data_IF_273492054478
#
_entry.id   IF_273492054478
#
_cell.length_a   1.000
_cell.length_b   1.000
_cell.length_c   1.000
_cell.angle_alpha   90.00
_cell.angle_beta   90.00
_cell.angle_gamma   90.00
#
_symmetry.space_group_name_H-M   'P 1'
#
loop_
_entity.id
_entity.type
_entity.pdbx_description
1 polymer ?
#
# COMPACT_ATOMS: atom_id res chain seq x y z
N UNK A 1 20.17 24.49 -3.30
CA UNK A 1 19.98 24.14 -2.07
C UNK A 1 21.60 22.87 -1.63
N UNK A 2 22.03 22.95 -0.28
CA UNK A 2 23.24 22.09 -0.10
C UNK A 2 22.12 22.08 1.67
N UNK A 3 22.68 20.37 2.30
CA UNK A 3 22.19 19.85 3.61
C UNK A 3 23.47 20.22 4.03
N UNK A 4 24.08 21.38 5.00
CA UNK A 4 25.04 21.34 5.68
C UNK A 4 25.08 20.43 7.17
N UNK A 5 25.94 19.46 7.39
CA UNK A 5 25.70 18.66 8.41
C UNK A 5 27.10 19.53 8.92
N UNK A 6 27.24 20.42 9.79
CA UNK A 6 28.26 20.72 10.69
C UNK A 6 28.26 19.55 12.13
N UNK A 7 29.71 19.59 11.90
CA UNK A 7 30.59 18.54 13.18
C UNK A 7 29.69 18.96 14.54
N UNK A 8 29.14 18.60 15.70
CA UNK A 8 28.80 19.79 16.48
C UNK A 8 29.97 20.09 17.32
N UNK A 9 29.79 20.74 18.30
CA UNK A 9 30.88 21.90 19.05
C UNK A 9 32.38 21.29 18.98
N UNK A 10 32.21 19.50 19.46
CA UNK A 10 33.29 19.35 20.00
C UNK A 10 34.03 18.47 18.60
N UNK A 11 33.64 18.94 17.12
CA UNK A 11 33.78 18.03 16.23
C UNK A 11 35.37 18.82 15.47
N UNK A 12 36.67 18.20 15.49
CA UNK A 12 37.27 18.46 14.54
C UNK A 12 37.58 18.61 13.08
N UNK A 13 36.47 17.84 12.43
CA UNK A 13 35.87 17.50 11.11
C UNK A 13 35.08 19.02 10.77
N UNK A 14 35.34 19.39 9.22
CA UNK A 14 34.96 20.28 8.85
C UNK A 14 33.53 20.33 8.38
N UNK A 15 32.41 20.97 8.08
CA UNK A 15 31.58 20.80 7.42
C UNK A 15 31.24 20.36 6.26
N UNK A 16 29.92 18.93 6.70
CA UNK A 16 29.51 18.11 5.33
C UNK A 16 28.56 18.90 4.35
N UNK A 17 28.98 19.97 3.50
CA UNK A 17 28.19 20.23 2.55
C UNK A 17 27.50 19.03 1.42
N UNK A 18 26.43 18.78 1.21
CA UNK A 18 25.79 18.00 0.32
C UNK A 18 25.17 18.96 -0.90
N UNK A 19 25.51 19.12 -1.89
CA UNK A 19 24.53 19.62 -2.86
C UNK A 19 23.31 18.74 -3.05
N UNK A 20 21.89 19.02 -2.83
CA UNK A 20 20.76 18.18 -2.40
C UNK A 20 19.59 18.89 -4.01
N UNK A 21 19.54 17.93 -5.03
CA UNK A 21 18.56 18.11 -6.38
C UNK A 21 17.47 17.91 -5.64
N UNK A 22 16.91 18.67 -5.91
CA UNK A 22 15.32 19.57 -5.47
C UNK A 22 14.47 18.33 -6.59
N UNK A 23 13.46 17.80 -6.09
CA UNK A 23 12.22 17.27 -7.36
C UNK A 23 12.02 17.88 -8.24
N UNK A 24 12.38 17.73 -8.90
CA UNK A 24 11.98 18.21 -10.79
C UNK A 24 10.63 17.67 -11.54
N UNK A 25 10.00 18.32 -12.09
CA UNK A 25 9.46 18.17 -12.58
C UNK A 25 7.30 18.74 -12.99
N UNK A 26 6.91 18.61 -13.98
CA UNK A 26 5.68 19.54 -13.53
C UNK A 26 4.69 19.06 -12.38
N UNK A 27 4.18 20.49 -11.63
CA UNK A 27 3.61 20.10 -10.41
C UNK A 27 4.37 19.80 -9.03
N UNK A 28 5.16 19.91 -9.14
CA UNK A 28 6.43 19.37 -8.34
C UNK A 28 6.77 20.67 -7.31
N UNK A 29 6.83 21.64 -8.13
CA UNK A 29 7.59 23.05 -7.82
C UNK A 29 7.01 23.69 -6.13
N UNK A 30 5.62 23.50 -6.85
CA UNK A 30 4.25 24.14 -5.64
C UNK A 30 4.29 23.39 -4.15
N UNK A 31 4.25 21.82 -4.64
CA UNK A 31 4.80 20.72 -3.40
C UNK A 31 6.39 21.30 -3.12
N UNK A 32 7.45 21.47 -3.70
CA UNK A 32 8.64 21.48 -2.93
C UNK A 32 8.55 22.88 -2.11
N UNK A 33 7.65 24.23 -3.03
CA UNK A 33 7.70 25.44 -2.03
C UNK A 33 7.18 25.34 -1.20
N UNK A 34 5.92 24.62 -0.87
CA UNK A 34 5.05 24.12 0.43
C UNK A 34 5.87 23.81 1.54
N UNK A 35 6.49 23.26 1.21
CA UNK A 35 7.89 22.34 2.40
C UNK A 35 8.99 23.47 2.55
N UNK A 36 9.84 24.10 2.05
CA UNK A 36 10.56 24.41 2.04
C UNK A 36 10.27 26.26 2.15
N UNK A 37 8.98 26.80 1.62
CA UNK A 37 8.77 28.14 2.48
C UNK A 37 8.79 28.68 4.01
N UNK A 38 8.51 27.40 4.80
CA UNK A 38 8.96 27.92 6.10
C UNK A 38 10.01 26.69 7.01
N UNK A 39 11.27 27.78 6.83
CA UNK A 39 12.37 27.20 7.50
C UNK A 39 12.09 26.68 9.42
N UNK A 40 11.43 27.51 10.10
CA UNK A 40 10.94 27.64 11.31
C UNK A 40 10.17 26.06 11.60
N UNK A 41 9.66 25.39 10.67
CA UNK A 41 9.13 24.13 10.54
C UNK A 41 9.48 23.08 10.53
N UNK A 42 10.60 23.01 9.85
CA UNK A 42 11.80 22.34 9.67
C UNK A 42 12.25 21.53 11.00
N UNK A 43 11.76 20.05 11.09
CA UNK A 43 11.84 19.19 12.66
C UNK A 43 13.47 18.46 11.91
N UNK A 44 13.36 18.21 11.02
CA UNK A 44 14.70 17.16 11.25
C UNK A 44 15.07 16.40 9.63
N UNK A 45 16.52 16.40 9.15
CA UNK A 45 16.60 15.91 7.80
C UNK A 45 17.27 14.28 8.60
N UNK A 46 17.31 13.42 7.70
CA UNK A 46 17.37 12.04 7.49
C UNK A 46 18.42 11.76 5.94
N UNK A 47 19.49 11.57 6.45
CA UNK A 47 20.15 11.06 4.87
C UNK A 47 20.05 9.69 5.05
N UNK A 48 19.38 9.07 4.03
CA UNK A 48 19.33 7.79 3.28
C UNK A 48 19.87 7.32 2.23
N UNK A 49 20.61 6.02 2.24
CA UNK A 49 21.23 5.59 1.36
C UNK A 49 20.57 4.19 0.90
N UNK A 50 20.44 4.66 -0.43
CA UNK A 50 19.59 3.24 -1.23
C UNK A 50 20.83 2.64 -2.02
N UNK A 51 20.32 1.08 -2.47
CA UNK A 51 21.17 0.66 -3.57
C UNK A 51 20.06 0.94 -4.87
N UNK A 52 21.43 1.49 -5.38
CA UNK A 52 20.91 1.64 -7.13
C UNK A 52 21.99 1.43 -7.85
N UNK A 53 21.76 0.29 -8.50
CA UNK A 53 22.44 -0.59 -9.13
C UNK A 53 23.04 0.45 -10.52
N UNK A 54 22.09 0.83 -11.26
CA UNK A 54 22.15 1.78 -11.91
C UNK A 54 22.41 3.11 -12.28
N UNK A 55 23.26 3.09 -11.15
CA UNK A 55 23.65 4.71 -10.58
C UNK A 55 25.57 4.68 -10.33
N UNK A 56 26.14 5.48 -10.44
CA UNK A 56 27.21 5.17 -10.28
C UNK A 56 28.15 5.50 -8.88
N UNK A 57 29.04 4.14 -8.39
CA UNK A 57 29.23 4.12 -6.89
C UNK A 57 28.08 2.56 -6.41
N UNK A 58 26.68 2.98 -7.31
CA UNK A 58 26.05 1.60 -7.10
C UNK A 58 25.02 2.08 -5.76
N UNK A 59 25.05 3.48 -5.48
CA UNK A 59 24.54 4.00 -4.33
C UNK A 59 23.17 5.02 -4.70
N UNK A 60 22.26 5.24 -4.63
CA UNK A 60 21.67 6.76 -4.21
C UNK A 60 21.38 6.96 -2.88
N UNK A 61 22.00 8.48 -2.85
CA UNK A 61 21.42 8.85 -1.30
C UNK A 61 20.48 10.51 -1.66
N UNK A 62 19.50 10.11 -0.58
CA UNK A 62 18.25 11.21 -0.15
C UNK A 62 18.64 11.96 1.22
N UNK A 63 18.18 12.85 0.89
CA UNK A 63 18.09 13.68 1.82
C UNK A 63 16.46 13.96 2.46
N UNK A 64 15.86 13.18 3.47
CA UNK A 64 14.37 13.18 4.05
C UNK A 64 14.37 13.93 5.13
N UNK A 65 13.24 15.42 4.46
CA UNK A 65 13.03 16.51 5.58
C UNK A 65 11.20 16.17 6.16
N UNK A 66 11.78 16.10 7.53
CA UNK A 66 10.25 16.40 8.08
C UNK A 66 9.86 17.66 8.56
N UNK A 67 8.80 17.94 7.82
CA UNK A 67 8.00 19.40 7.94
C UNK A 67 7.59 19.50 9.32
N UNK A 68 6.71 20.06 10.41
CA UNK A 68 5.69 19.95 11.17
C UNK A 68 4.70 20.80 10.62
N UNK A 69 4.43 20.83 9.35
CA UNK A 69 3.28 20.83 8.82
C UNK A 69 1.97 20.42 8.11
N UNK A 70 1.27 21.07 8.09
CA UNK A 70 -0.42 20.22 7.13
C UNK A 70 0.41 19.83 6.11
N UNK A 71 -0.06 18.57 5.62
CA UNK A 71 0.30 18.29 4.24
C UNK A 71 -0.19 19.18 2.91
N UNK A 72 1.13 19.44 1.53
CA UNK A 72 0.26 20.23 0.65
C UNK A 72 -0.67 19.00 0.04
N UNK A 73 -2.01 20.22 -0.30
CA UNK A 73 -2.93 20.03 -0.92
C UNK A 73 -3.19 20.76 -2.02
N UNK A 74 -3.26 20.33 -3.47
CA UNK A 74 -3.29 21.00 -4.41
C UNK A 74 -4.93 21.65 -4.51
N UNK A 75 -4.57 22.69 -5.52
CA UNK A 75 -5.88 23.81 -5.67
C UNK A 75 -6.89 22.00 -6.68
N UNK A 76 -6.51 21.29 -7.42
CA UNK A 76 -7.53 20.58 -7.71
C UNK A 76 -8.22 20.03 -6.49
N UNK A 77 -7.01 19.15 -5.85
CA UNK A 77 -7.77 18.43 -4.66
C UNK A 77 -8.35 19.18 -3.60
N UNK A 78 -8.10 20.24 -3.81
CA UNK A 78 -8.72 21.39 -2.70
C UNK A 78 -10.28 21.90 -3.12
N UNK A 79 -10.59 22.17 -4.37
CA UNK A 79 -11.60 22.10 -5.27
C UNK A 79 -12.61 20.72 -5.32
N UNK A 80 -11.66 19.77 -5.47
CA UNK A 80 -12.62 18.71 -5.49
C UNK A 80 -13.06 18.16 -4.09
N UNK A 81 -12.32 18.52 -2.89
CA UNK A 81 -12.66 18.27 -1.51
C UNK A 81 -14.29 18.98 -1.41
N UNK A 82 -13.74 20.47 -1.24
CA UNK A 82 -15.03 21.45 -1.46
C UNK A 82 -16.30 20.85 -2.19
N UNK A 83 -16.38 20.84 -3.40
CA UNK A 83 -17.48 20.01 -3.33
C UNK A 83 -17.84 18.81 -3.49
N UNK A 84 -16.82 17.98 -2.72
CA UNK A 84 -17.35 16.38 -2.35
C UNK A 84 -17.97 17.01 -0.79
N UNK A 85 -17.74 18.08 -0.39
CA UNK A 85 -18.74 18.51 0.99
C UNK A 85 -19.65 18.89 0.82
N UNK A 86 -20.04 19.34 -0.20
CA UNK A 86 -21.65 19.62 -1.13
C UNK A 86 -22.71 18.68 -0.62
N UNK A 87 -22.77 17.61 -1.01
CA UNK A 87 -23.36 16.77 -1.12
C UNK A 87 -24.17 16.02 0.10
N UNK A 88 -25.61 16.33 0.61
CA UNK A 88 -25.55 16.01 1.63
C UNK A 88 -25.90 13.65 1.34
N UNK A 89 -25.23 13.41 1.11
CA UNK A 89 -25.15 11.89 1.27
C UNK A 89 -24.51 11.07 2.48
N UNK A 90 -25.35 10.11 2.73
CA UNK A 90 -25.14 8.65 3.56
C UNK A 90 -24.52 8.15 2.57
N UNK A 91 -23.34 7.19 2.97
CA UNK A 91 -23.06 6.09 2.33
C UNK A 91 -22.48 4.96 2.95
N UNK A 92 -22.45 3.81 2.38
CA UNK A 92 -22.23 2.38 3.07
C UNK A 92 -21.32 1.78 2.42
N UNK A 93 -20.60 0.78 3.32
CA UNK A 93 -19.52 0.26 2.12
C UNK A 93 -19.21 -1.15 2.83
N UNK A 94 -19.69 -2.32 1.59
CA UNK A 94 -19.31 -3.53 2.21
C UNK A 94 -17.99 -3.84 1.33
N UNK A 95 -17.02 -4.07 2.33
CA UNK A 95 -15.95 -5.13 2.09
C UNK A 95 -15.56 -6.43 1.85
N UNK A 96 -15.12 -7.02 0.43
CA UNK A 96 -14.42 -8.23 0.70
C UNK A 96 -13.36 -8.59 -0.05
N UNK A 97 -13.16 -9.48 -0.35
CA UNK A 97 -11.16 -9.92 -0.40
C UNK A 97 -10.78 -9.59 -1.97
N UNK A 98 -11.67 -9.42 -2.71
CA UNK A 98 -11.49 -9.23 -4.05
C UNK A 98 -12.46 -8.09 -4.79
N UNK A 99 -13.65 -7.52 -3.77
CA UNK A 99 -14.45 -6.25 -4.04
C UNK A 99 -14.58 -5.48 -3.20
N UNK A 100 -15.16 -3.82 -3.22
CA UNK A 100 -15.81 -3.48 -2.18
C UNK A 100 -17.09 -3.00 -3.16
N UNK A 101 -17.93 -2.53 -1.96
CA UNK A 101 -19.18 -2.43 -2.54
C UNK A 101 -19.47 -0.81 -1.88
N UNK A 102 -19.79 -0.23 -2.42
CA UNK A 102 -20.09 1.41 -2.14
C UNK A 102 -22.04 1.83 -2.88
N UNK A 103 -22.74 1.93 -1.64
CA UNK A 103 -23.55 2.80 -2.40
C UNK A 103 -24.28 4.06 -1.31
N UNK A 104 -24.62 5.03 -1.60
CA UNK A 104 -24.98 6.01 -1.07
C UNK A 104 -26.29 6.49 -2.34
N UNK A 105 -26.97 7.33 -0.47
CA UNK A 105 -28.88 7.75 -0.29
C UNK A 105 -28.24 9.20 -0.13
N UNK A 106 -28.85 10.29 -0.87
CA UNK A 106 -29.22 11.21 -0.58
C UNK A 106 -29.96 11.66 0.46
N UNK A 107 -30.27 12.90 1.39
CA UNK A 107 -30.86 13.33 2.37
C UNK A 107 -32.57 12.88 2.38
N UNK A 108 -32.90 13.55 0.73
CA UNK A 108 -34.28 13.81 0.89
C UNK A 108 -35.19 11.97 0.18
N UNK A 109 -33.97 10.98 -0.27
CA UNK A 109 -34.54 9.75 -0.54
C UNK A 109 -34.94 9.68 -1.93
N UNK A 110 -34.31 10.50 -2.75
CA UNK A 110 -34.75 10.79 -4.10
C UNK A 110 -33.69 9.99 -5.25
N UNK A 111 -32.56 10.21 -4.70
CA UNK A 111 -31.00 9.56 -5.80
C UNK A 111 -29.96 8.34 -5.43
N UNK A 112 -30.05 7.25 -5.48
CA UNK A 112 -29.15 6.30 -5.15
C UNK A 112 -28.22 6.20 -6.28
N UNK A 113 -26.77 5.82 -5.85
CA UNK A 113 -25.74 5.85 -6.25
C UNK A 113 -24.71 4.64 -5.61
N UNK A 114 -24.54 3.66 -7.06
CA UNK A 114 -23.62 2.39 -6.23
C UNK A 114 -22.68 2.44 -7.45
N UNK A 115 -21.81 1.62 -6.81
CA UNK A 115 -20.58 1.35 -7.55
C UNK A 115 -20.03 -0.05 -6.78
N UNK A 116 -19.24 -0.35 -7.20
CA UNK A 116 -18.27 -1.87 -6.84
C UNK A 116 -16.49 -1.99 -7.90
N UNK A 117 -15.58 -1.83 -6.95
CA UNK A 117 -14.68 -1.74 -6.73
C UNK A 117 -13.97 -2.80 -7.06
N UNK A 118 -13.38 -3.37 -8.41
CA UNK A 118 -12.78 -4.92 -8.48
C UNK A 118 -11.48 -4.56 -9.33
N UNK A 119 -10.72 -5.42 -9.16
CA UNK A 119 -9.61 -5.84 -9.81
C UNK A 119 -9.75 -6.14 -11.52
N UNK A 120 -9.54 -4.94 -12.39
CA UNK A 120 -9.83 -4.74 -13.89
C UNK A 120 -9.00 -6.28 -14.40
N UNK A 121 -9.40 -6.63 -15.66
CA UNK A 121 -8.93 -8.03 -16.48
C UNK A 121 -7.35 -7.06 -17.05
N UNK A 122 -7.14 -6.39 -17.52
CA UNK A 122 -5.91 -5.63 -17.29
C UNK A 122 -4.71 -5.76 -16.12
N UNK A 123 -5.45 -5.59 -15.23
CA UNK A 123 -4.92 -5.39 -14.16
C UNK A 123 -4.57 -6.78 -13.41
N UNK A 124 -5.61 -7.40 -13.25
CA UNK A 124 -5.17 -8.99 -13.17
C UNK A 124 -4.14 -9.39 -13.83
N UNK A 125 -4.16 -9.05 -15.02
CA UNK A 125 -2.99 -9.46 -16.35
C UNK A 125 -1.74 -9.09 -15.69
N UNK A 126 -1.89 -7.95 -15.51
CA UNK A 126 -0.26 -7.35 -15.30
C UNK A 126 0.14 -7.73 -13.68
N UNK A 127 -0.84 -7.87 -12.50
CA UNK A 127 -0.28 -8.86 -11.40
C UNK A 127 0.21 -9.78 -11.39
N UNK A 128 -0.40 -10.71 -12.57
CA UNK A 128 -0.14 -12.25 -12.86
C UNK A 128 1.43 -12.22 -13.87
N UNK A 129 1.51 -11.24 -14.79
CA UNK A 129 2.90 -11.25 -15.32
C UNK A 129 4.00 -10.86 -14.44
N UNK A 130 3.70 -9.67 -13.54
CA UNK A 130 4.52 -9.46 -12.45
C UNK A 130 5.03 -10.55 -11.55
N UNK A 131 4.10 -11.11 -11.03
CA UNK A 131 4.40 -12.83 -10.11
C UNK A 131 5.03 -13.69 -11.05
N UNK A 132 4.87 -13.47 -12.05
CA UNK A 132 5.91 -15.23 -12.99
C UNK A 132 7.55 -14.06 -13.01
N UNK A 133 7.71 -12.85 -13.57
CA UNK A 133 8.84 -12.27 -13.08
C UNK A 133 9.38 -11.94 -11.75
N UNK A 134 8.40 -11.89 -10.67
CA UNK A 134 9.24 -12.41 -9.80
C UNK A 134 9.67 -13.78 -9.42
N UNK A 135 8.72 -14.83 -9.85
CA UNK A 135 9.49 -16.35 -9.61
C UNK A 135 10.93 -16.34 -10.48
N UNK A 136 10.61 -15.98 -11.53
CA UNK A 136 12.20 -15.77 -12.59
C UNK A 136 13.23 -14.76 -11.33
N UNK A 137 13.20 -14.24 -10.98
CA UNK A 137 13.99 -13.42 -10.47
C UNK A 137 14.38 -14.44 -9.00
N UNK A 138 13.94 -14.89 -8.29
CA UNK A 138 13.61 -15.54 -7.45
C UNK A 138 14.35 -16.73 -7.43
N UNK A 139 14.33 -17.46 -8.80
CA UNK A 139 15.08 -18.63 -8.89
C UNK A 139 16.47 -18.39 -9.85
N UNK A 140 16.64 -17.20 -10.22
CA UNK A 140 17.72 -16.76 -10.52
C UNK A 140 18.70 -16.35 -9.58
N UNK A 141 18.38 -15.60 -8.13
CA UNK A 141 18.79 -15.72 -6.84
C UNK A 141 19.19 -16.56 -6.31
N UNK A 142 18.27 -17.65 -6.08
CA UNK A 142 18.47 -18.68 -6.02
C UNK A 142 19.62 -19.74 -6.85
N UNK A 143 19.90 -19.70 -7.71
CA UNK A 143 20.61 -20.39 -8.47
C UNK A 143 22.46 -19.74 -8.36
N UNK A 144 21.97 -18.63 -8.24
CA UNK A 144 23.45 -17.49 -8.39
C UNK A 144 24.39 -18.24 -6.71
N UNK A 145 23.43 -17.46 -5.54
CA UNK A 145 23.51 -18.67 -4.10
C UNK A 145 23.88 -20.47 -4.31
N UNK A 146 23.55 -20.38 -4.56
CA UNK A 146 24.04 -22.10 -5.35
C UNK A 146 25.64 -22.45 -5.37
N UNK A 147 25.58 -21.57 -6.67
CA UNK A 147 27.15 -21.65 -7.80
C UNK A 147 27.83 -20.92 -7.06
N UNK A 148 27.64 -19.93 -5.65
CA UNK A 148 28.91 -19.70 -4.94
C UNK A 148 29.12 -20.58 -3.70
N UNK A 149 28.21 -21.11 -2.97
CA UNK A 149 28.39 -22.03 -1.94
C UNK A 149 27.58 -23.80 -2.58
N UNK A 150 28.81 -24.18 -3.73
CA UNK A 150 28.08 -25.34 -3.51
C UNK A 150 28.43 -26.65 -2.62
N UNK A 151 28.96 -26.34 -2.02
CA UNK A 151 29.39 -27.45 -1.24
C UNK A 151 28.20 -27.23 0.34
N UNK A 152 27.40 -26.43 0.16
CA UNK A 152 26.01 -26.30 0.85
C UNK A 152 24.74 -27.23 0.93
N UNK A 153 24.93 -27.80 -0.80
CA UNK A 153 23.81 -28.37 -1.46
C UNK A 153 23.83 -29.82 -1.77
N UNK A 154 23.11 -30.49 -1.78
CA UNK A 154 23.14 -31.94 -2.18
C UNK A 154 23.21 -31.73 -3.80
N UNK A 155 23.64 -32.82 -4.45
CA UNK A 155 23.30 -33.15 -6.26
C UNK A 155 21.84 -33.44 -6.21
N UNK A 156 20.99 -33.03 -6.87
CA UNK A 156 19.82 -34.27 -7.02
C UNK A 156 19.91 -35.57 -7.83
N UNK A 157 18.88 -36.57 -7.60
CA UNK A 157 19.14 -37.89 -7.82
C UNK A 157 19.32 -37.60 -9.17
N UNK A 158 19.02 -36.69 -10.21
CA UNK A 158 19.71 -37.01 -11.31
C UNK A 158 21.10 -36.64 -11.81
N UNK A 159 21.51 -35.43 -11.09
CA UNK A 159 22.85 -35.33 -10.45
C UNK A 159 23.48 -36.84 -10.48
N UNK A 160 23.38 -36.62 -9.13
CA UNK A 160 23.80 -38.53 -8.32
C UNK A 160 23.79 -39.84 -9.72
N UNK A 161 23.07 -40.05 -10.43
CA UNK A 161 22.75 -41.00 -11.43
C UNK A 161 23.73 -40.77 -12.60
N UNK A 162 23.98 -39.35 -12.80
CA UNK A 162 24.82 -39.15 -14.38
C UNK A 162 26.46 -39.43 -13.45
N UNK A 163 26.63 -39.19 -12.56
CA UNK A 163 27.93 -39.07 -12.14
C UNK A 163 28.11 -40.55 -11.79
N UNK A 164 27.73 -41.42 -11.69
CA UNK A 164 27.72 -42.51 -11.49
C UNK A 164 27.65 -43.46 -12.83
N UNK A 165 26.52 -43.25 -13.43
CA UNK A 165 27.40 -43.75 -14.56
C UNK A 165 28.10 -43.30 -15.24
N UNK A 166 28.85 -41.94 -15.12
CA UNK A 166 30.21 -41.79 -15.75
C UNK A 166 31.48 -42.76 -15.09
N UNK A 167 31.11 -42.72 -13.57
CA UNK A 167 32.69 -43.82 -12.99
C UNK A 167 32.07 -45.36 -13.59
N UNK A 168 30.45 -45.81 -13.68
CA UNK A 168 30.66 -46.99 -14.09
C UNK A 168 31.28 -47.24 -15.79
N UNK A 169 31.31 -45.96 -16.59
CA UNK A 169 31.85 -45.60 -17.82
C UNK A 169 33.52 -45.47 -18.10
N UNK A 170 34.13 -45.42 -16.80
CA UNK A 170 35.66 -45.17 -16.62
C UNK A 170 36.05 -43.82 -17.02
N UNK A 171 34.69 -42.83 -17.09
CA UNK A 171 34.83 -41.59 -17.50
C UNK A 171 35.64 -40.49 -16.13
N UNK A 172 35.85 -39.44 -16.22
CA UNK A 172 36.17 -38.79 -15.60
C UNK A 172 35.68 -37.76 -14.76
N UNK A 173 35.83 -37.54 -13.24
CA UNK A 173 34.50 -37.03 -12.61
C UNK A 173 34.30 -35.57 -13.30
N UNK A 174 33.03 -34.83 -13.20
CA UNK A 174 33.13 -33.55 -13.51
C UNK A 174 32.33 -32.73 -12.47
N UNK A 175 32.72 -31.60 -12.09
CA UNK A 175 32.65 -30.94 -11.02
C UNK A 175 31.26 -30.24 -11.30
N UNK A 176 30.63 -30.38 -10.32
CA UNK A 176 28.98 -29.86 -10.61
C UNK A 176 28.79 -28.37 -9.80
N UNK A 177 29.37 -27.77 -10.79
CA UNK A 177 29.10 -25.99 -10.09
C UNK A 177 27.53 -25.57 -10.13
N UNK A 178 26.43 -26.19 -10.00
CA UNK A 178 25.34 -25.84 -9.54
C UNK A 178 24.41 -27.17 -9.04
N UNK A 179 24.50 -26.94 -8.07
CA UNK A 179 24.16 -28.61 -7.46
C UNK A 179 22.23 -28.33 -6.87
N UNK A 180 21.45 -29.07 -7.50
CA UNK A 180 20.13 -28.83 -7.73
C UNK A 180 19.03 -29.62 -6.79
N UNK A 181 20.29 -30.05 -5.96
CA UNK A 181 19.59 -31.01 -4.32
C UNK A 181 19.03 -30.27 -3.57
N UNK A 182 18.52 -30.69 -2.14
CA UNK A 182 18.23 -30.10 -0.80
C UNK A 182 19.49 -29.57 -0.76
N UNK A 183 19.56 -28.20 0.41
CA UNK A 183 20.38 -27.69 1.45
C UNK A 183 20.86 -28.62 2.23
N UNK A 184 22.22 -28.68 2.43
CA UNK A 184 22.50 -30.09 3.79
C UNK A 184 21.75 -29.10 5.01
N UNK A 185 21.42 -30.09 5.66
CA UNK A 185 20.45 -29.61 7.14
C UNK A 185 20.84 -30.77 8.23
N UNK A 186 20.93 -30.29 9.47
CA UNK A 186 20.67 -31.58 10.44
C UNK A 186 19.87 -32.30 10.60
N UNK A 187 19.35 -33.44 12.07
CA UNK A 187 18.48 -33.88 11.70
C UNK A 187 16.73 -33.35 11.96
N UNK A 188 17.00 -32.20 12.71
CA UNK A 188 16.20 -31.27 12.95
C UNK A 188 15.93 -30.80 11.69
N UNK A 189 16.25 -30.72 10.28
CA UNK A 189 16.25 -29.79 8.83
C UNK A 189 16.77 -28.71 9.33
N UNK A 190 17.45 -28.01 10.46
CA UNK A 190 18.03 -26.88 10.58
C UNK A 190 19.45 -26.76 9.72
N UNK A 191 19.76 -25.87 8.56
CA UNK A 191 20.52 -25.58 7.58
C UNK A 191 21.70 -25.86 8.33
N UNK A 192 22.82 -26.76 7.74
CA UNK A 192 23.94 -26.94 8.31
C UNK A 192 24.63 -25.70 8.62
N UNK A 193 24.45 -24.54 7.29
CA UNK A 193 25.23 -23.08 7.69
C UNK A 193 23.81 -22.67 7.43
N UNK A 194 23.72 -21.14 8.20
CA UNK A 194 22.49 -20.18 7.96
C UNK A 194 23.07 -19.80 6.40
N UNK A 195 21.90 -18.85 6.11
CA UNK A 195 21.66 -18.62 4.94
C UNK A 195 22.32 -16.90 4.67
N UNK A 196 23.11 -16.31 5.99
CA UNK A 196 23.59 -14.76 6.03
C UNK A 196 24.85 -15.03 6.00
N UNK A 197 25.74 -16.42 6.23
CA UNK A 197 26.73 -16.69 5.95
C UNK A 197 27.44 -17.12 4.72
N UNK A 198 26.31 -16.88 3.41
CA UNK A 198 26.82 -17.67 1.88
C UNK A 198 27.40 -16.31 1.77
N UNK A 199 28.50 -16.80 1.04
CA UNK A 199 29.24 -16.26 -0.26
C UNK A 199 28.29 -15.82 -0.92
N UNK A 200 27.94 -14.52 -1.25
CA UNK A 200 27.00 -13.90 -2.51
C UNK A 200 27.55 -12.90 -3.42
N UNK A 201 27.38 -13.07 -5.12
CA UNK A 201 28.22 -13.15 -6.02
C UNK A 201 27.52 -11.30 -6.13
N UNK A 202 28.14 -10.52 -7.03
CA UNK A 202 27.61 -9.43 -7.30
C UNK A 202 26.38 -9.25 -7.86
N UNK A 203 26.22 -10.24 -8.83
CA UNK A 203 25.16 -10.50 -9.83
C UNK A 203 23.58 -10.93 -8.58
N UNK A 204 24.47 -11.32 -7.58
CA UNK A 204 23.30 -11.92 -7.01
C UNK A 204 22.43 -10.64 -6.11
N UNK A 205 23.82 -9.82 -5.65
CA UNK A 205 23.36 -8.50 -4.79
C UNK A 205 22.57 -7.47 -5.92
N UNK A 206 23.12 -7.88 -6.77
CA UNK A 206 22.30 -6.80 -8.20
C UNK A 206 20.56 -7.00 -8.41
N UNK A 207 20.69 -7.88 -8.50
CA UNK A 207 19.25 -9.03 -8.63
C UNK A 207 18.68 -9.03 -7.13
N UNK A 208 19.08 -8.76 -5.70
CA UNK A 208 18.22 -8.60 -4.64
C UNK A 208 17.61 -7.13 -4.87
N UNK A 209 18.76 -6.61 -5.07
CA UNK A 209 18.85 -5.01 -5.27
C UNK A 209 17.29 -4.70 -6.18
N UNK A 210 17.20 -5.27 -7.01
CA UNK A 210 16.13 -4.83 -7.99
C UNK A 210 14.80 -5.45 -7.49
N UNK A 211 14.74 -6.56 -6.87
CA UNK A 211 13.47 -7.23 -5.95
C UNK A 211 12.92 -6.46 -5.21
N UNK A 212 13.94 -5.60 -4.23
CA UNK A 212 13.58 -4.85 -3.15
C UNK A 212 12.52 -3.51 -4.00
N UNK A 213 13.35 -3.07 -5.10
CA UNK A 213 12.97 -1.97 -6.38
C UNK A 213 11.73 -2.33 -6.77
N UNK A 214 11.67 -3.15 -7.22
CA UNK A 214 9.83 -3.17 -7.74
C UNK A 214 8.97 -3.93 -7.03
N UNK A 215 9.64 -4.47 -5.62
CA UNK A 215 8.32 -4.49 -4.51
C UNK A 215 8.57 -2.88 -3.59
N UNK A 216 9.09 -2.07 -3.87
CA UNK A 216 8.97 -0.56 -3.34
C UNK A 216 7.76 0.11 -4.31
N UNK A 217 8.45 -0.13 -5.67
CA UNK A 217 7.20 0.42 -7.03
C UNK A 217 5.99 -0.30 -7.00
N UNK A 218 5.82 -1.25 -6.49
CA UNK A 218 4.40 -2.30 -6.35
C UNK A 218 3.87 -1.33 -5.26
N UNK A 219 4.01 -1.20 -4.18
CA UNK A 219 3.88 -0.41 -2.85
C UNK A 219 3.07 0.56 -3.16
N UNK A 220 3.69 1.48 -3.91
CA UNK A 220 3.63 2.86 -4.30
C UNK A 220 2.39 2.51 -5.45
N UNK A 221 2.16 2.07 -6.41
CA UNK A 221 1.16 1.38 -7.27
C UNK A 221 -0.05 1.25 -6.58
N UNK A 222 0.32 0.42 -5.62
CA UNK A 222 -1.28 0.24 -4.87
C UNK A 222 -1.74 1.04 -4.02
N UNK A 223 -0.65 2.11 -3.17
CA UNK A 223 -1.52 3.43 -2.67
C UNK A 223 -1.55 4.25 -3.78
N UNK A 224 -1.30 4.56 -5.10
CA UNK A 224 -1.59 5.41 -5.57
C UNK A 224 -3.02 5.48 -6.53
N UNK A 225 -3.00 3.77 -6.55
CA UNK A 225 -4.70 3.15 -6.94
C UNK A 225 -5.52 3.33 -5.72
N UNK A 226 -5.22 3.12 -4.45
CA UNK A 226 -5.74 3.11 -3.31
C UNK A 226 -7.04 4.68 -3.29
N UNK A 227 -5.58 5.78 -3.09
CA UNK A 227 -6.10 6.91 -2.93
C UNK A 227 -7.14 7.47 -4.21
N UNK A 228 -6.70 6.88 -5.54
CA UNK A 228 -7.10 7.67 -6.91
C UNK A 228 -8.81 6.90 -6.68
N UNK A 229 -8.86 5.92 -6.07
CA UNK A 229 -10.24 5.23 -5.95
C UNK A 229 -10.86 5.56 -4.81
N UNK A 230 -10.09 6.20 -3.64
CA UNK A 230 -11.00 7.07 -2.73
C UNK A 230 -11.43 8.12 -3.04
N UNK A 231 -10.03 8.87 -3.44
CA UNK A 231 -11.15 10.01 -4.36
C UNK A 231 -11.87 10.26 -4.99
N UNK A 232 -12.37 9.20 -5.97
CA UNK A 232 -13.58 9.41 -6.68
C UNK A 232 -14.63 8.70 -5.83
N UNK A 233 -14.26 8.08 -4.77
CA UNK A 233 -15.79 7.10 -4.24
C UNK A 233 -16.46 8.66 -3.54
N UNK A 234 -15.22 9.17 -2.77
CA UNK A 234 -16.32 10.39 -1.36
C UNK A 234 -16.31 11.33 -2.79
N UNK A 235 -15.78 11.62 -3.31
CA UNK A 235 -16.66 12.57 -4.48
C UNK A 235 -18.02 12.39 -5.02
N UNK A 236 -18.20 10.92 -5.25
CA UNK A 236 -19.13 10.32 -5.73
C UNK A 236 -20.48 10.49 -4.79
N UNK A 237 -19.98 9.61 -3.40
CA UNK A 237 -20.95 9.22 -2.70
C UNK A 237 -20.88 10.15 -1.48
N UNK A 238 -20.28 11.42 -1.29
CA UNK A 238 -19.93 11.94 -0.14
C UNK A 238 -18.87 11.54 0.87
N UNK A 239 -18.70 12.57 2.03
CA UNK A 239 -17.51 12.06 2.97
C UNK A 239 -18.20 11.18 4.41
N UNK A 240 -19.57 11.44 4.32
CA UNK A 240 -20.18 10.56 5.39
C UNK A 240 -20.32 9.04 4.86
N UNK A 241 -19.40 8.21 5.67
CA UNK A 241 -19.31 6.84 5.46
C UNK A 241 -19.08 5.59 6.31
N UNK A 242 -20.80 4.39 5.76
CA UNK A 242 -20.05 3.94 7.04
C UNK A 242 -19.83 2.38 6.62
N UNK A 243 -18.84 1.63 7.00
CA UNK A 243 -18.21 0.33 7.12
C UNK A 243 -18.40 -1.04 7.94
N UNK A 244 -18.55 -1.82 7.96
CA UNK A 244 -18.28 -3.05 8.57
C UNK A 244 -17.19 -3.27 9.51
N UNK A 245 -16.92 -3.24 10.69
CA UNK A 245 -15.47 -3.65 11.70
C UNK A 245 -15.14 -4.79 11.13
N UNK A 246 -14.53 -4.99 10.11
CA UNK A 246 -14.45 -6.38 9.75
C UNK A 246 -13.00 -6.48 10.08
N UNK A 247 -12.23 -7.30 10.69
CA UNK A 247 -10.80 -8.00 11.33
C UNK A 247 -10.24 -8.40 9.66
N UNK A 248 -9.47 -7.50 8.72
CA UNK A 248 -8.81 -7.34 7.86
C UNK A 248 -7.16 -8.60 7.96
N UNK A 249 -6.95 -8.33 9.11
CA UNK A 249 -5.88 -8.76 9.49
C UNK A 249 -5.93 -10.34 9.73
N UNK A 250 -6.88 -10.84 10.11
CA UNK A 250 -7.58 -12.73 10.10
C UNK A 250 -7.28 -12.66 8.61
N UNK A 251 -8.24 -11.57 7.64
CA UNK A 251 -7.88 -12.04 6.49
C UNK A 251 -6.91 -12.17 5.85
N UNK A 252 -5.97 -11.42 6.23
CA UNK A 252 -4.47 -11.54 5.50
C UNK A 252 -3.85 -12.58 6.05
N UNK A 253 -4.51 -13.31 6.82
CA UNK A 253 -3.80 -14.54 7.72
C UNK A 253 -4.54 -16.00 7.00
N UNK A 254 -5.52 -15.39 6.42
CA UNK A 254 -6.30 -17.07 5.80
C UNK A 254 -5.74 -16.74 4.88
N UNK A 255 -6.17 -15.56 3.47
CA UNK A 255 -5.77 -15.49 2.55
C UNK A 255 -4.78 -15.12 1.69
N UNK A 256 -3.77 -14.85 2.23
CA UNK A 256 -2.31 -14.06 2.41
C UNK A 256 -2.31 -13.36 1.28
N UNK A 257 -1.84 -14.53 0.06
CA UNK A 257 -0.80 -13.13 -1.11
C UNK A 257 -1.91 -13.10 -2.18
N UNK A 258 -3.32 -13.86 -1.95
CA UNK A 258 -4.51 -13.50 -2.61
C UNK A 258 -4.99 -12.23 -2.80
N UNK A 259 -5.25 -11.65 -0.68
CA UNK A 259 -5.85 -10.61 -0.86
C UNK A 259 -4.73 -9.69 -1.29
N UNK A 260 -3.24 -9.70 -1.26
CA UNK A 260 -2.49 -8.82 -1.76
C UNK A 260 -3.11 -8.46 -3.45
N UNK A 261 -3.62 -8.76 -4.13
CA UNK A 261 -3.73 -8.18 -5.44
C UNK A 261 -4.90 -7.22 -5.65
N UNK A 262 -5.38 -7.02 -4.62
CA UNK A 262 -6.83 -6.08 -4.71
C UNK A 262 -6.38 -5.07 -3.47
N UNK A 263 -5.98 -6.01 -2.34
CA UNK A 263 -5.27 -5.02 -1.07
C UNK A 263 -6.89 -4.03 -0.84
N UNK A 264 -7.67 -5.05 -0.37
CA UNK A 264 -8.98 -4.20 0.68
C UNK A 264 -8.67 -3.06 1.65
N UNK A 265 -7.43 -3.51 2.76
CA UNK A 265 -7.27 -2.64 4.04
C UNK A 265 -6.79 -1.40 3.53
N UNK A 266 -5.98 -1.20 2.44
CA UNK A 266 -5.23 -0.37 1.97
C UNK A 266 -6.52 0.96 1.28
N UNK A 267 -7.33 0.19 0.26
CA UNK A 267 -8.22 1.25 0.26
C UNK A 267 -9.36 2.13 0.89
N UNK A 268 -9.72 0.93 1.71
CA UNK A 268 -10.54 0.82 3.55
C UNK A 268 -9.45 2.74 3.99
N UNK A 269 -8.34 2.31 3.94
CA UNK A 269 -7.17 3.63 4.91
C UNK A 269 -7.22 4.77 4.12
N UNK A 270 -7.32 4.26 2.15
CA UNK A 270 -7.30 5.69 1.93
C UNK A 270 -8.60 6.11 1.88
N UNK A 271 -9.94 5.69 1.71
CA UNK A 271 -11.11 6.02 1.77
C UNK A 271 -11.10 7.08 3.24
N UNK A 272 -10.86 6.42 4.43
CA UNK A 272 -11.11 7.05 5.74
C UNK A 272 -10.06 8.64 5.61
N UNK A 273 -8.79 7.82 5.32
CA UNK A 273 -8.28 9.33 4.73
C UNK A 273 -8.61 10.48 4.14
N UNK A 274 -9.33 10.04 3.31
CA UNK A 274 -9.83 11.56 2.15
C UNK A 274 -11.53 11.89 2.86
N UNK A 275 -12.09 11.20 3.33
CA UNK A 275 -13.42 11.26 4.05
C UNK A 275 -12.90 12.39 5.25
N UNK A 276 -12.21 12.32 5.96
CA UNK A 276 -11.75 12.88 7.08
C UNK A 276 -11.24 13.79 6.56
N UNK A 277 -10.25 13.88 5.39
CA UNK A 277 -9.97 15.60 4.75
C UNK A 277 -11.59 16.45 4.34
N UNK A 278 -12.11 15.94 3.96
CA UNK A 278 -13.69 16.20 3.47
C UNK A 278 -14.26 16.86 5.00
N UNK A 279 -14.11 16.04 5.76
CA UNK A 279 -15.09 16.53 6.83
C UNK A 279 -14.70 17.26 8.00
N UNK A 280 -13.12 17.29 7.92
CA UNK A 280 -12.50 18.69 8.90
C UNK A 280 -13.26 19.77 8.54
N UNK A 281 -14.19 20.21 7.40
CA UNK A 281 -14.89 20.83 6.90
C UNK A 281 -16.35 20.67 7.66
N UNK A 282 -17.11 19.48 7.59
CA UNK A 282 -18.52 19.38 7.65
C UNK A 282 -18.90 18.10 8.07
N UNK A 283 -18.47 17.12 8.81
CA UNK A 283 -18.91 15.85 9.42
C UNK A 283 -18.22 14.90 10.28
N UNK A 284 -18.91 13.34 10.07
CA UNK A 284 -18.21 12.63 10.81
C UNK A 284 -16.95 11.69 10.47
N UNK A 285 -16.96 11.78 8.87
CA UNK A 285 -15.90 11.30 8.29
C UNK A 285 -16.43 9.21 7.78
N UNK A 286 -15.42 8.19 7.78
CA UNK A 286 -15.35 7.04 7.83
C UNK A 286 -16.22 6.33 9.05
N UNK A 287 -17.34 6.50 9.91
CA UNK A 287 -16.88 5.15 10.69
C UNK A 287 -17.40 3.70 10.68
N UNK A 288 -17.17 3.11 11.69
CA UNK A 288 -17.31 1.74 11.83
C UNK A 288 -18.18 1.17 13.00
N UNK A 289 -19.35 -0.04 11.55
CA UNK A 289 -20.04 -0.41 13.02
C UNK A 289 -19.73 -1.98 13.08
N UNK A 290 -19.98 -2.47 14.17
CA UNK A 290 -19.83 -3.89 14.51
C UNK A 290 -20.53 -4.49 13.48
N UNK A 291 -20.09 -5.82 12.81
CA UNK A 291 -20.64 -7.00 11.80
C UNK A 291 -21.39 -7.60 12.97
N UNK A 292 -21.84 -7.83 14.07
CA UNK A 292 -22.68 -8.39 15.12
C UNK A 292 -23.41 -8.07 15.12
N UNK A 293 -23.84 -6.62 15.56
CA UNK A 293 -25.07 -6.11 16.07
C UNK A 293 -25.71 -5.63 14.61
N UNK A 294 -25.36 -5.39 13.45
CA UNK A 294 -25.67 -4.96 12.43
C UNK A 294 -26.68 -6.31 11.65
N UNK A 295 -25.35 -6.75 11.49
CA UNK A 295 -25.15 -7.92 10.54
C UNK A 295 -26.22 -7.91 8.85
N UNK A 296 -25.22 -6.98 8.28
CA UNK A 296 -25.76 -6.33 7.67
C UNK A 296 -25.73 -7.52 6.15
N UNK A 297 -25.11 -8.39 6.13
CA UNK A 297 -25.11 -9.06 4.81
C UNK A 297 -26.48 -9.94 5.28
N UNK A 298 -26.94 -10.79 6.29
CA UNK A 298 -27.92 -11.54 6.36
C UNK A 298 -29.32 -10.43 6.44
N UNK A 299 -29.51 -9.36 6.64
CA UNK A 299 -30.54 -8.06 6.48
C UNK A 299 -31.32 -7.62 5.46
N UNK A 300 -32.52 -7.79 5.51
CA UNK A 300 -32.41 -6.50 3.72
C UNK A 300 -32.98 -5.47 4.71
N UNK A 301 -33.20 -4.40 3.50
CA UNK A 301 -33.53 -2.82 3.58
C UNK A 301 -34.69 -2.82 4.39
N UNK A 302 -35.82 -3.92 4.11
CA UNK A 302 -37.12 -4.11 4.96
C UNK A 302 -36.82 -4.49 6.59
N UNK A 303 -35.90 -4.67 6.82
CA UNK A 303 -35.50 -5.76 8.14
C UNK A 303 -35.71 -7.37 8.55
N UNK A 304 -35.95 -7.98 7.16
CA UNK A 304 -36.49 -9.15 7.37
C UNK A 304 -35.20 -10.05 7.23
N UNK A 305 -34.92 -10.75 8.01
CA UNK A 305 -33.49 -11.47 7.62
C UNK A 305 -33.39 -12.80 6.99
N UNK A 306 -32.87 -12.74 6.14
CA UNK A 306 -32.23 -13.69 5.23
C UNK A 306 -31.07 -14.12 5.37
N UNK A 307 -31.23 -15.51 6.06
CA UNK A 307 -29.96 -16.40 5.90
C UNK A 307 -29.38 -16.42 4.87
N UNK A 308 -28.30 -16.44 4.57
CA UNK A 308 -27.02 -16.79 3.02
C UNK A 308 -25.94 -16.80 3.30
N UNK A 309 -25.35 -18.04 3.37
CA UNK A 309 -24.03 -18.56 2.98
C UNK A 309 -23.23 -17.30 2.31
N UNK A 310 -22.01 -17.59 2.73
CA UNK A 310 -21.06 -16.82 2.08
C UNK A 310 -20.39 -16.90 0.37
N UNK A 311 -21.10 -17.88 0.04
CA UNK A 311 -20.88 -18.50 -1.46
C UNK A 311 -22.30 -17.91 -2.46
N UNK A 312 -23.68 -17.68 -1.53
CA UNK A 312 -24.25 -17.05 -2.15
C UNK A 312 -24.30 -15.34 -2.24
N UNK A 313 -24.49 -15.55 -3.65
CA UNK A 313 -24.09 -13.35 -4.22
C UNK A 313 -25.38 -12.91 -4.60
N UNK A 314 -26.53 -13.02 -4.50
CA UNK A 314 -27.53 -12.94 -4.78
C UNK A 314 -28.30 -12.62 -3.47
N UNK A 315 -28.92 -11.21 -3.28
CA UNK A 315 -29.74 -11.21 -1.67
C UNK A 315 -31.38 -11.83 -2.64
N UNK A 316 -31.87 -12.40 -1.76
CA UNK A 316 -33.46 -12.55 -2.32
C UNK A 316 -34.37 -12.15 -1.35
N UNK A 317 -35.18 -11.26 -1.13
CA UNK A 317 -35.93 -10.97 0.06
C UNK A 317 -37.29 -11.36 0.05
N UNK A 318 -38.04 -12.67 0.36
CA UNK A 318 -39.40 -12.84 0.71
C UNK A 318 -40.20 -11.85 1.09
N UNK A 319 -39.87 -11.13 2.04
CA UNK A 319 -40.96 -10.33 2.29
C UNK A 319 -41.33 -9.11 1.96
N UNK A 320 -40.31 -8.53 0.93
CA UNK A 320 -40.74 -7.64 -0.10
C UNK A 320 -40.44 -7.65 -1.31
N UNK A 321 -39.63 -8.97 -1.87
CA UNK A 321 -39.12 -9.13 -3.09
C UNK A 321 -38.15 -8.44 -3.54
N UNK A 322 -37.49 -7.69 -2.82
CA UNK A 322 -36.05 -7.12 -3.40
C UNK A 322 -35.09 -8.17 -3.83
N UNK A 323 -34.30 -8.09 -4.64
CA UNK A 323 -33.35 -8.47 -5.41
C UNK A 323 -32.18 -7.82 -5.85
N UNK A 324 -30.80 -8.57 -5.44
CA UNK A 324 -30.05 -7.41 -5.67
C UNK A 324 -28.36 -8.70 -5.70
N UNK A 325 -27.54 -7.74 -5.71
CA UNK A 325 -26.21 -7.88 -5.52
C UNK A 325 -26.35 -8.03 -4.09
N UNK A 326 -25.77 -9.57 -3.25
CA UNK A 326 -25.50 -9.19 -1.69
C UNK A 326 -24.80 -8.09 -0.94
N UNK A 327 -23.41 -8.03 -1.85
CA UNK A 327 -22.44 -6.84 -1.47
C UNK A 327 -22.84 -5.53 -1.60
N UNK A 328 -23.83 -5.17 -2.67
CA UNK A 328 -24.54 -4.05 -2.46
C UNK A 328 -25.55 -3.94 -2.01
N UNK A 329 -26.16 -5.07 -1.64
CA UNK A 329 -27.52 -5.07 -0.30
C UNK A 329 -26.92 -4.77 0.69
N UNK A 330 -25.87 -5.26 1.17
CA UNK A 330 -25.01 -4.81 2.28
C UNK A 330 -25.20 -3.45 2.44
N UNK A 331 -24.02 -2.78 1.72
CA UNK A 331 -23.71 -1.67 1.57
C UNK A 331 -24.47 -0.69 1.48
N UNK A 332 -26.30 -0.48 0.97
CA UNK A 332 -26.99 0.08 0.77
C UNK A 332 -27.44 0.10 2.07
N UNK A 333 -27.88 -0.66 2.75
CA UNK A 333 -28.16 -1.12 4.43
C UNK A 333 -27.69 -0.49 4.99
N UNK A 334 -25.83 -0.76 5.24
CA UNK A 334 -24.81 0.22 5.81
C UNK A 334 -24.99 1.87 5.90
N UNK A 335 -25.69 2.70 4.84
CA UNK A 335 -25.99 3.53 4.31
C UNK A 335 -27.23 4.15 5.69
N UNK A 336 -28.35 3.41 6.32
CA UNK A 336 -28.76 3.77 7.14
C UNK A 336 -28.82 2.96 9.01
N UNK A 337 -27.08 2.70 9.20
CA UNK A 337 -26.80 2.96 10.37
C UNK A 337 -26.45 3.98 11.05
N UNK A 338 -27.05 4.27 12.37
CA UNK A 338 -26.76 5.00 13.24
C UNK A 338 -25.81 4.79 14.15
N UNK A 339 -24.90 5.23 14.75
CA UNK A 339 -24.50 4.95 16.29
C UNK A 339 -24.77 6.49 17.17
N UNK A 340 -24.70 5.40 18.22
CA UNK A 340 -24.98 6.60 19.64
C UNK A 340 -23.51 7.03 20.15
N UNK A 341 -22.59 6.42 19.54
CA UNK A 341 -21.13 6.32 19.65
C UNK A 341 -20.08 6.15 18.34
N UNK A 342 -19.58 7.28 17.45
CA UNK A 342 -18.91 6.84 16.43
C UNK A 342 -17.44 6.20 16.65
N UNK A 343 -17.12 6.30 18.16
CA UNK A 343 -15.98 5.47 18.36
C UNK A 343 -15.94 3.88 18.90
N UNK A 344 -17.14 3.28 19.66
CA UNK A 344 -17.71 2.61 19.41
C UNK A 344 -18.01 1.33 18.62
N UNK A 345 -17.89 0.67 17.82
CA UNK A 345 -18.56 0.31 16.45
C UNK A 345 -20.10 -0.96 17.32
N UNK A 346 -19.92 -1.33 18.52
CA UNK A 346 -20.90 -1.95 19.05
C UNK A 346 -22.07 -1.17 19.44
N UNK A 347 -22.11 0.01 19.34
CA UNK A 347 -23.58 1.07 19.24
C UNK A 347 -24.20 1.06 18.03
N UNK A 348 -23.40 0.26 16.95
CA UNK A 348 -24.46 0.57 15.41
C UNK A 348 -25.94 -0.35 15.93
N UNK A 349 -26.33 0.40 14.89
CA UNK A 349 -27.80 -0.09 14.99
C UNK A 349 -28.32 0.85 13.38
N UNK A 350 -29.48 -0.42 12.58
CA UNK A 350 -29.82 0.04 11.69
C UNK A 350 -31.37 0.83 11.98
N UNK A 351 -30.94 1.93 10.71
CA UNK A 351 -32.70 2.57 11.12
C UNK A 351 -33.29 2.07 10.07
N UNK A 352 -34.03 0.80 10.34
CA UNK A 352 -34.89 0.11 9.58
C UNK A 352 -36.30 0.88 8.72
N UNK A 353 -36.70 2.10 9.66
CA UNK A 353 -37.75 2.96 9.43
C UNK A 353 -37.10 3.83 8.03
N UNK A 354 -35.94 4.64 7.93
CA UNK A 354 -35.23 4.77 7.18
C UNK A 354 -34.70 3.73 6.03
N UNK A 355 -34.34 2.71 6.17
CA UNK A 355 -34.48 2.06 5.38
C UNK A 355 -35.25 1.86 4.46
N UNK A 356 -36.62 1.49 5.07
CA UNK A 356 -38.04 0.99 4.39
C UNK A 356 -38.78 2.35 3.75
N UNK A 357 -38.36 3.32 4.38
CA UNK A 357 -38.52 4.51 3.62
C UNK A 357 -37.87 4.66 2.17
N UNK A 358 -36.40 4.71 1.94
CA UNK A 358 -35.91 4.97 1.18
C UNK A 358 -35.74 3.66 -0.11
N UNK A 359 -36.56 2.33 0.22
CA UNK A 359 -37.11 0.87 -0.82
C UNK A 359 -38.23 1.74 -0.99
N UNK A 360 -39.06 2.41 -0.52
CA UNK A 360 -40.62 2.74 -1.10
C UNK A 360 -40.50 4.14 -2.29
N UNK A 361 -39.39 5.25 -1.63
CA UNK A 361 -39.33 6.26 -2.11
C UNK A 361 -38.02 6.42 -3.54
N UNK A 362 -37.27 5.54 -3.51
CA UNK A 362 -36.11 5.88 -4.53
C UNK A 362 -36.27 5.08 -5.45
N UNK A 363 -36.86 5.70 -6.55
CA UNK A 363 -37.10 5.11 -8.21
C UNK A 363 -35.59 4.42 -8.47
N UNK A 364 -35.42 3.45 -9.29
CA UNK A 364 -34.65 2.28 -9.49
C UNK A 364 -33.42 1.89 -8.69
N UNK A 365 -33.71 2.01 -7.08
CA UNK A 365 -33.29 1.75 -6.44
C UNK A 365 -32.73 -0.12 -6.17
N UNK A 366 -33.69 -0.67 -7.34
CA UNK A 366 -33.61 -2.42 -7.40
C UNK A 366 -32.93 -2.39 -8.84
N UNK A 367 -32.67 -1.59 -9.28
CA UNK A 367 -32.02 -1.14 -10.57
C UNK A 367 -30.83 -1.12 -9.93
N UNK A 368 -30.47 -0.31 -9.14
CA UNK A 368 -29.19 0.49 -8.60
C UNK A 368 -28.36 -0.91 -7.76
N UNK A 369 -29.29 -1.58 -6.84
CA UNK A 369 -28.66 -2.75 -6.01
C UNK A 369 -28.33 -3.90 -7.06
N UNK A 370 -28.74 -4.20 -8.33
CA UNK A 370 -28.78 -5.31 -9.41
C UNK A 370 -27.60 -4.96 -10.23
N UNK A 371 -27.34 -3.94 -10.54
CA UNK A 371 -26.17 -3.68 -11.92
C UNK A 371 -25.42 -2.69 -11.21
N UNK A 372 -23.85 -3.19 -11.19
CA UNK A 372 -22.75 -2.58 -10.88
C UNK A 372 -22.63 -0.89 -11.95
N UNK A 373 -23.51 -0.02 -11.29
CA UNK A 373 -23.44 1.03 -11.94
C UNK A 373 -22.08 2.33 -11.73
N UNK A 374 -21.20 1.74 -11.71
CA UNK A 374 -20.26 2.50 -11.78
C UNK A 374 -19.38 2.60 -12.40
N UNK A 375 -18.87 3.52 -13.89
CA UNK A 375 -18.01 3.42 -14.25
C UNK A 375 -16.61 3.05 -13.85
N UNK A 376 -15.59 1.69 -14.71
CA UNK A 376 -14.67 2.03 -13.32
C UNK A 376 -14.00 3.27 -13.32
N UNK A 377 -13.33 4.22 -12.46
CA UNK A 377 -12.74 4.86 -12.33
C UNK A 377 -11.63 5.30 -13.22
N UNK A 378 -11.73 6.62 -13.75
CA UNK A 378 -10.69 7.29 -15.10
C UNK A 378 -9.72 6.60 -14.22
N UNK A 379 -8.77 6.06 -15.47
CA UNK A 379 -7.29 5.79 -15.52
C UNK A 379 -6.91 7.47 -15.01
N UNK A 380 -5.76 7.58 -14.09
CA UNK A 380 -4.85 8.47 -14.20
C UNK A 380 -3.78 8.78 -15.89
N UNK A 381 -4.36 9.61 -16.90
CA UNK A 381 -4.05 10.37 -17.70
C UNK A 381 -1.95 9.31 -17.51
N UNK A 382 -2.01 8.04 -18.09
CA UNK A 382 -1.07 7.74 -18.25
C UNK A 382 0.11 8.85 -18.79
N UNK A 383 1.00 9.34 -17.72
CA UNK A 383 2.10 9.97 -18.71
C UNK A 383 2.63 8.88 -19.61
N UNK A 384 3.06 8.84 -21.03
CA UNK A 384 3.81 8.60 -21.47
C UNK A 384 5.25 7.92 -21.39
N UNK A 385 5.22 6.84 -21.50
CA UNK A 385 6.38 6.02 -21.34
C UNK A 385 7.67 6.62 -21.88
N UNK A 386 8.32 7.54 -21.41
CA UNK A 386 9.29 8.38 -21.75
C UNK A 386 10.50 7.95 -20.93
N UNK A 387 11.38 6.93 -21.84
CA UNK A 387 12.47 6.54 -21.02
C UNK A 387 12.97 7.88 -19.94
N UNK A 388 13.76 7.40 -19.13
CA UNK A 388 14.69 8.46 -18.24
C UNK A 388 13.48 9.54 -17.49
N UNK A 389 14.92 9.60 -15.64
CA UNK A 389 14.80 10.75 -15.13
C UNK A 389 13.02 10.70 -14.14
N UNK A 390 13.58 9.45 -12.89
CA UNK A 390 13.44 9.13 -11.65
C UNK A 390 12.93 10.79 -10.84
N UNK A 391 11.79 11.35 -11.62
CA UNK A 391 11.56 12.38 -11.07
C UNK A 391 10.22 12.07 -9.35
N UNK A 392 10.65 13.08 -8.44
CA UNK A 392 9.89 12.94 -7.25
C UNK A 392 8.75 12.48 -6.68
N UNK A 393 8.61 11.54 -6.15
CA UNK A 393 7.50 11.21 -5.34
C UNK A 393 6.98 10.71 -3.84
N UNK A 394 6.38 11.76 -3.50
CA UNK A 394 5.79 11.09 -1.74
C UNK A 394 6.65 10.26 -1.40
N UNK A 395 7.89 10.57 -0.70
CA UNK A 395 8.33 9.35 0.21
C UNK A 395 7.29 10.18 1.59
N UNK A 396 6.68 9.06 2.09
CA UNK A 396 6.36 9.18 3.40
C UNK A 396 7.86 8.68 3.91
N UNK A 397 8.34 9.80 5.50
CA UNK A 397 9.11 9.54 6.32
C UNK A 397 9.11 8.30 6.79
N UNK A 398 10.38 7.67 6.86
CA UNK A 398 10.59 5.72 7.23
C UNK A 398 9.54 5.74 8.21
N UNK A 399 8.54 5.78 8.32
CA UNK A 399 7.42 4.63 9.14
C UNK A 399 8.52 3.50 9.24
N UNK A 400 8.88 2.88 10.63
CA UNK A 400 9.16 1.59 10.98
C UNK A 400 8.12 0.90 10.44
N UNK A 401 8.58 0.27 8.75
CA UNK A 401 7.58 -0.68 8.72
C UNK A 401 8.89 -1.77 8.51
N UNK A 402 9.45 -2.59 9.71
CA UNK A 402 9.98 -3.93 9.61
C UNK A 402 8.78 -4.42 9.42
N UNK A 403 8.79 -5.21 8.32
CA UNK A 403 7.58 -6.48 7.66
C UNK A 403 6.84 -6.11 6.88
N UNK A 404 7.13 -6.21 5.29
CA UNK A 404 6.44 -6.70 4.07
C UNK A 404 7.12 -7.54 3.23
N UNK A 405 8.46 -7.26 3.06
CA UNK A 405 9.33 -8.09 2.50
C UNK A 405 9.36 -9.60 3.17
N UNK A 406 9.13 -10.25 2.26
CA UNK A 406 8.74 -11.85 2.55
C UNK A 406 10.49 -11.98 2.60
N UNK A 407 10.88 -12.94 3.38
CA UNK A 407 12.34 -13.50 2.79
C UNK A 407 12.05 -14.28 1.57
N UNK A 408 13.51 -14.10 0.85
CA UNK A 408 13.45 -15.08 -0.01
C UNK A 408 13.67 -16.57 0.54
N UNK A 409 14.10 -16.31 1.88
CA UNK A 409 15.24 -17.50 2.24
C UNK A 409 14.55 -17.40 4.01
N UNK A 410 14.14 -18.43 4.33
CA UNK A 410 14.27 -19.07 5.93
C UNK A 410 15.56 -18.38 6.73
N UNK A 411 15.04 -17.51 7.35
CA UNK A 411 16.27 -16.87 8.52
C UNK A 411 17.53 -16.15 7.79
N UNK A 412 17.43 -15.25 7.19
CA UNK A 412 17.85 -14.16 6.52
C UNK A 412 17.42 -13.24 7.06
N UNK A 413 18.32 -12.80 8.45
CA UNK A 413 17.63 -11.55 9.15
C UNK A 413 17.76 -10.24 7.83
N UNK A 414 16.11 -9.47 8.29
CA UNK A 414 16.15 -7.87 7.59
C UNK A 414 17.42 -7.57 8.43
N UNK A 415 18.39 -7.03 7.11
CA UNK A 415 19.88 -6.87 7.51
C UNK A 415 19.77 -5.98 9.14
N UNK A 416 20.67 -7.09 10.55
CA UNK A 416 20.13 -6.48 12.01
C UNK A 416 21.02 -4.64 11.21
N UNK A 417 20.53 -3.77 11.32
CA UNK A 417 21.58 -2.81 11.97
C UNK A 417 22.28 -3.01 12.55
N UNK A 418 23.45 -3.55 11.70
CA UNK A 418 24.88 -3.51 12.57
C UNK A 418 24.38 -2.29 13.58
N UNK A 419 24.82 -2.49 15.01
CA UNK A 419 24.75 -1.77 16.73
C UNK A 419 24.31 -0.19 15.86
N UNK A 420 23.09 0.90 16.48
CA UNK A 420 23.77 1.84 16.46
C UNK A 420 24.50 2.67 16.00
N UNK A 421 25.18 2.62 14.89
CA UNK A 421 26.25 3.37 14.46
C UNK A 421 25.64 4.81 14.32
N UNK A 422 24.85 5.50 15.26
CA UNK A 422 24.79 6.76 15.21
C UNK A 422 25.96 7.92 14.81
N UNK A 423 26.52 7.84 13.47
CA UNK A 423 27.16 8.96 13.68
C UNK A 423 26.15 10.15 13.64
N UNK A 424 25.98 10.85 14.69
CA UNK A 424 24.79 11.77 15.27
C UNK A 424 24.47 11.63 16.62
N UNK A 425 25.07 12.52 17.81
CA UNK A 425 24.78 12.30 19.22
C UNK A 425 23.08 12.26 19.59
N UNK A 426 23.04 11.63 19.95
CA UNK A 426 21.58 11.56 20.72
C UNK A 426 21.49 12.75 21.99
N UNK A 427 21.38 14.12 21.28
CA UNK A 427 21.53 15.16 22.62
C UNK A 427 20.08 15.11 23.04
N UNK A 428 19.45 15.25 23.89
CA UNK A 428 18.36 15.43 24.72
C UNK A 428 18.67 16.94 24.75
N UNK A 429 17.41 17.71 25.33
CA UNK A 429 17.25 18.95 25.02
C UNK A 429 18.52 19.90 25.03
N UNK A 430 18.42 20.65 23.62
CA UNK A 430 19.67 22.13 23.34
C UNK A 430 18.71 22.94 22.50
N UNK A 431 18.76 23.72 22.56
CA UNK A 431 18.35 25.48 22.35
C UNK A 431 18.73 25.66 20.51
N UNK A 432 18.77 26.87 19.94
CA UNK A 432 18.93 26.91 18.81
C UNK A 432 19.76 27.09 18.15
N UNK A 433 20.91 26.01 17.53
CA UNK A 433 22.11 26.22 17.01
C UNK A 433 22.41 25.42 15.98
N UNK A 434 21.43 24.84 14.78
CA UNK A 434 21.10 24.02 13.50
C UNK A 434 21.44 25.04 12.86
N UNK A 435 22.35 26.07 12.36
CA UNK A 435 22.46 27.17 11.53
C UNK A 435 22.30 26.42 9.87
N UNK A 436 20.85 26.40 9.20
CA UNK A 436 21.25 26.61 7.79
C UNK A 436 21.54 27.79 7.39
N UNK A 437 22.49 27.88 6.47
CA UNK A 437 22.93 29.01 5.68
C UNK A 437 22.79 28.62 4.48
N UNK A 438 22.15 30.01 4.20
CA UNK A 438 21.91 30.50 2.89
C UNK A 438 22.66 31.50 2.29
N UNK A 439 23.51 31.44 1.49
CA UNK A 439 23.98 32.87 0.56
C UNK A 439 22.68 33.22 -0.37
N UNK A 440 22.24 34.81 -0.45
CA UNK A 440 21.28 34.75 -1.29
C UNK A 440 22.03 35.66 -2.60
N UNK A 441 23.32 35.19 -2.68
CA UNK A 441 23.67 35.95 -4.17
C UNK A 441 24.21 34.57 -4.65
N UNK A 442 23.80 34.62 -5.98
CA UNK A 442 23.66 34.28 -7.20
C UNK A 442 21.88 33.66 -8.18
N UNK A 443 21.27 35.28 -8.10
CA UNK A 443 20.69 35.35 -9.24
C UNK A 443 21.06 36.32 -10.51
N UNK A 444 20.90 36.26 -11.43
CA UNK A 444 21.12 37.07 -12.84
C UNK A 444 19.57 36.97 -12.81
N UNK A 445 19.33 38.65 -13.45
CA UNK A 445 17.72 39.44 -13.05
C UNK A 445 17.02 39.15 -14.12
N UNK A 446 15.40 39.13 -13.83
CA UNK A 446 14.45 39.35 -14.44
C UNK A 446 13.66 38.26 -15.58
#
# INVERSE_FOLDING_TARGET
>A
MAVVFGGGPASCDGDLVLPVRLPQGAGSWAHTAHRLAEPRLWHKVNLVRLRAPGVPGGWRYEAHLLVLKAPYTSPSSARRRLAAAGPDRRAGIDVNVSRVAVVSVDRELTEVRACSITAGPKERASLAAEQLRGRRRARAMERSRRCRNPTQYQLSRAQQRRAKMRVEAGQRAVTVNLPRGSRLANSAGVPRQAYHLDVLSGGYRRLRAEVAAAGAARTRARDDRARSCAQELVWVHGASLVVEDCDLRLWARRWGRSLLAFTPGRLVSAIADEAGAVTTRSGTGLVRASTRTTALSQNCLCGERVPKALAERTHRCPSCGLIGDRDLVAAALAAFVTLSDPHSPGTARVDYQAARRALARIEGLQAALSESSAAPPPRPLRRRDGREQASARRRRAARRSAGSALPTTPDEPPRQLARRDHAGPSLAHAGPDQRLVFGQDLWPGA
#
